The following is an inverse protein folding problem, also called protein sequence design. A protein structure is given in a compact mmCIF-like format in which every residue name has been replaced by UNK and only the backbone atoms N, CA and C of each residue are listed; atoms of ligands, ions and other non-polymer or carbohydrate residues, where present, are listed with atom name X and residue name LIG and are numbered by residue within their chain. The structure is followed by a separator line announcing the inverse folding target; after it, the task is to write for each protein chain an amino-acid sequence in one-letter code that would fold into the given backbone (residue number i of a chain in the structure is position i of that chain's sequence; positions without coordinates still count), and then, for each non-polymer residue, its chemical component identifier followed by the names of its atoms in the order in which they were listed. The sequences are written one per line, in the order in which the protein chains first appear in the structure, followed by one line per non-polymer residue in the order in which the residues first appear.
data_IF_795514033287
#
_entry.id   IF_795514033287
#
_cell.length_a   1.000
_cell.length_b   1.000
_cell.length_c   1.000
_cell.angle_alpha   90.00
_cell.angle_beta   90.00
_cell.angle_gamma   90.00
#
_symmetry.space_group_name_H-M   'P 1'
#
loop_
_entity.id
_entity.type
_entity.pdbx_description
1 polymer ?
#
# COMPACT_ATOMS: atom_id res chain seq x y z
N UNK A 1 19.11 -14.79 0.13
CA UNK A 1 17.99 -14.08 1.32
C UNK A 1 17.37 -14.54 1.86
N UNK A 2 17.26 -13.83 3.53
CA UNK A 2 16.41 -14.31 4.12
C UNK A 2 14.85 -14.57 4.08
N UNK A 3 13.76 -15.04 4.54
CA UNK A 3 12.51 -14.82 4.22
C UNK A 3 11.79 -13.17 4.56
N UNK A 4 12.89 -12.97 6.21
CA UNK A 4 12.52 -11.49 6.51
C UNK A 4 13.32 -10.07 5.92
N UNK A 5 14.30 -10.78 5.09
CA UNK A 5 14.99 -10.18 3.84
C UNK A 5 13.31 -9.15 2.88
N UNK A 6 13.10 -11.12 2.85
CA UNK A 6 11.97 -10.70 1.56
C UNK A 6 10.68 -10.41 1.70
N UNK A 7 10.41 -10.34 3.01
CA UNK A 7 9.18 -9.34 3.28
C UNK A 7 9.41 -8.11 2.95
N UNK A 8 10.51 -7.96 3.77
CA UNK A 8 10.86 -6.32 3.91
C UNK A 8 10.90 -5.47 2.36
N UNK A 9 11.94 -6.56 1.77
CA UNK A 9 11.53 -6.12 0.27
C UNK A 9 10.83 -5.95 -0.89
N UNK A 10 9.14 -6.72 -0.26
CA UNK A 10 8.21 -6.69 -1.06
C UNK A 10 7.17 -4.91 -0.08
N UNK A 11 7.56 -4.81 1.06
CA UNK A 11 6.53 -3.81 1.36
C UNK A 11 7.26 -2.62 1.08
N UNK A 12 9.04 -2.50 1.24
CA UNK A 12 9.36 -1.05 0.89
C UNK A 12 9.41 -1.26 -0.56
N UNK A 13 9.52 -2.24 -1.20
CA UNK A 13 9.67 -1.60 -2.96
C UNK A 13 8.13 -1.35 -3.23
N UNK A 14 7.48 -2.05 -2.64
CA UNK A 14 5.32 -1.52 -3.16
C UNK A 14 5.67 -0.10 -2.62
N UNK A 15 5.76 0.56 -1.84
CA UNK A 15 6.19 2.07 -1.29
C UNK A 15 6.64 2.75 -2.09
N UNK A 16 7.92 2.16 -2.64
CA UNK A 16 9.04 2.96 -3.42
C UNK A 16 8.03 2.85 -4.72
N UNK A 17 7.69 1.88 -5.23
CA UNK A 17 6.38 1.88 -6.31
C UNK A 17 5.59 3.13 -6.32
N UNK A 18 4.78 2.95 -5.24
CA UNK A 18 3.98 3.46 -5.08
C UNK A 18 4.23 4.68 -5.20
N UNK A 19 5.30 5.11 -4.39
CA UNK A 19 5.66 7.10 -4.47
C UNK A 19 6.46 7.53 -5.71
N UNK A 20 7.06 6.40 -6.32
CA UNK A 20 7.20 6.87 -7.62
C UNK A 20 5.99 7.14 -8.25
N UNK A 21 4.88 6.44 -8.34
CA UNK A 21 3.93 6.24 -9.55
C UNK A 21 3.14 7.23 -9.19
N UNK A 22 2.98 7.98 -7.66
CA UNK A 22 1.95 9.02 -7.45
C UNK A 22 1.66 10.25 -7.94
N UNK A 23 2.82 10.81 -8.42
CA UNK A 23 2.92 12.21 -9.25
C UNK A 23 2.39 11.86 -10.65
N UNK A 24 2.36 10.55 -11.20
CA UNK A 24 1.45 10.30 -12.51
C UNK A 24 0.41 9.37 -12.45
N UNK A 25 0.01 9.13 -11.47
CA UNK A 25 -1.23 8.39 -11.78
C UNK A 25 -2.53 8.68 -11.71
N UNK A 26 -2.58 9.74 -12.03
CA UNK A 26 -4.05 10.00 -12.96
C UNK A 26 -3.56 11.52 -14.14
N UNK A 27 -2.54 10.99 -14.29
CA UNK A 27 -2.41 11.46 -15.37
C UNK A 27 -1.96 10.68 -16.73
N UNK A 28 -2.01 11.30 -18.10
CA UNK A 28 -2.39 10.81 -19.69
C UNK A 28 -0.81 10.88 -19.98
N UNK A 29 -0.27 9.56 -20.45
CA UNK A 29 1.09 9.53 -21.70
C UNK A 29 1.82 11.22 -22.11
N UNK A 30 0.71 11.89 -22.83
CA UNK A 30 1.64 12.98 -22.98
C UNK A 30 2.10 14.05 -22.39
N UNK A 31 0.88 14.30 -20.83
CA UNK A 31 1.45 14.95 -19.92
C UNK A 31 2.58 14.58 -19.38
N UNK A 32 2.57 13.24 -19.23
CA UNK A 32 3.80 12.85 -18.00
C UNK A 32 5.19 12.89 -19.05
N UNK A 33 5.21 12.69 -20.44
CA UNK A 33 6.20 12.90 -21.26
C UNK A 33 6.78 14.06 -21.38
N UNK A 34 5.62 15.60 -21.19
CA UNK A 34 5.73 16.60 -21.53
C UNK A 34 6.69 17.00 -20.08
N UNK A 35 5.88 16.54 -18.56
CA UNK A 35 6.60 16.77 -17.49
C UNK A 35 8.25 16.14 -17.38
N UNK A 36 8.01 14.81 -17.78
CA UNK A 36 9.09 14.26 -17.25
C UNK A 36 10.16 13.63 -18.17
N UNK A 37 10.07 13.56 -19.33
CA UNK A 37 10.59 13.34 -20.95
C UNK A 37 10.28 11.96 -21.17
N UNK A 38 10.66 11.76 -22.10
CA UNK A 38 10.34 10.46 -22.89
C UNK A 38 10.58 9.49 -22.08
N UNK A 39 11.32 8.98 -21.10
CA UNK A 39 11.22 7.90 -20.48
C UNK A 39 10.38 7.47 -19.78
N UNK A 40 9.64 8.97 -19.33
CA UNK A 40 8.65 8.75 -17.87
C UNK A 40 9.37 9.13 -16.66
N UNK A 41 8.61 9.27 -15.55
CA UNK A 41 9.15 9.37 -14.32
C UNK A 41 10.37 8.17 -13.98
N UNK A 42 11.10 9.42 -13.46
CA UNK A 42 12.63 8.28 -12.88
C UNK A 42 12.87 8.68 -11.18
N UNK A 43 12.14 9.55 -10.39
CA UNK A 43 13.09 9.96 -9.60
C UNK A 43 11.47 10.08 -8.94
N UNK A 44 11.19 10.29 -7.48
CA UNK A 44 10.60 11.03 -6.52
C UNK A 44 10.12 12.20 -6.71
N UNK A 45 9.05 12.43 -7.16
CA UNK A 45 8.21 14.19 -7.35
C UNK A 45 7.37 14.49 -6.80
N UNK A 46 6.80 15.68 -6.51
CA UNK A 46 5.66 16.01 -5.20
C UNK A 46 4.03 15.08 -5.85
N UNK A 47 3.57 14.49 -4.61
CA UNK A 47 2.16 13.97 -4.95
C UNK A 47 1.88 14.27 -3.52
N UNK A 48 0.27 14.90 -3.50
CA UNK A 48 -0.36 15.10 -2.35
C UNK A 48 0.40 16.11 -1.20
N UNK A 49 1.05 16.98 -2.07
CA UNK A 49 2.13 18.23 -1.17
C UNK A 49 3.39 17.54 -0.10
N UNK A 50 4.20 16.55 -1.18
CA UNK A 50 5.00 16.25 -0.41
C UNK A 50 6.12 15.50 -1.23
N UNK A 51 7.26 15.20 -1.38
CA UNK A 51 8.00 14.78 -2.45
C UNK A 51 7.84 13.53 -1.41
N UNK A 52 7.87 12.44 -3.11
CA UNK A 52 8.44 10.90 -2.38
C UNK A 52 6.98 10.58 -1.26
N UNK A 53 5.76 10.91 -2.19
CA UNK A 53 4.30 10.08 -1.02
C UNK A 53 3.98 9.64 -1.50
N UNK A 54 4.04 8.51 -0.24
CA UNK A 54 3.06 7.37 -0.61
C UNK A 54 1.15 7.79 -0.89
N UNK A 55 0.47 6.93 -1.39
CA UNK A 55 -0.72 6.46 -1.00
C UNK A 55 -1.54 5.94 -0.88
N UNK A 56 -3.05 5.69 -0.62
CA UNK A 56 -3.86 4.56 -0.38
C UNK A 56 -2.97 3.01 -0.51
N UNK A 57 -2.68 2.89 -1.60
CA UNK A 57 -2.14 1.73 -2.22
C UNK A 57 -1.36 1.57 -1.16
N UNK A 58 -0.03 1.96 -0.53
CA UNK A 58 0.82 1.46 0.29
C UNK A 58 -0.01 1.38 1.73
N UNK A 59 -0.87 1.94 1.77
CA UNK A 59 -1.63 2.15 3.61
C UNK A 59 -2.68 1.02 3.39
N UNK A 60 -3.17 0.82 1.98
CA UNK A 60 -3.90 -0.52 2.10
C UNK A 60 -2.87 -2.15 1.98
N UNK A 61 -2.12 -2.03 1.48
CA UNK A 61 -0.93 -3.19 1.72
C UNK A 61 -0.30 -3.64 3.14
N UNK A 62 -0.12 -2.06 3.48
CA UNK A 62 -0.03 -2.57 5.23
C UNK A 62 -0.63 -3.00 5.71
N UNK A 63 -2.30 -2.43 5.74
CA UNK A 63 -2.96 -2.81 6.54
C UNK A 63 -3.28 -4.10 6.25
N UNK A 64 -3.67 -4.78 4.68
CA UNK A 64 -3.55 -6.02 4.50
C UNK A 64 -2.24 -6.92 4.96
N UNK A 65 -1.03 -6.65 4.99
CA UNK A 65 -0.13 -7.79 5.62
C UNK A 65 -0.63 -7.36 7.40
N UNK A 66 -0.84 -6.62 8.13
CA UNK A 66 -1.48 -6.54 9.15
C UNK A 66 -2.65 -8.02 9.57
N UNK A 67 -3.69 -7.50 8.22
CA UNK A 67 -4.68 -8.61 8.60
C UNK A 67 -4.13 -9.79 8.77
N UNK A 68 -3.21 -10.26 7.72
CA UNK A 68 -2.46 -11.83 7.36
C UNK A 68 -1.87 -12.03 8.58
N UNK A 69 -1.41 -11.36 9.37
CA UNK A 69 -0.57 -11.54 10.51
C UNK A 69 -1.70 -11.95 11.84
N UNK A 70 -2.47 -11.59 11.52
CA UNK A 70 -3.49 -11.51 12.50
C UNK A 70 -4.15 -13.28 12.48
N UNK A 71 -4.46 -13.47 11.01
CA UNK A 71 -4.92 -14.42 10.69
C UNK A 71 -3.71 -15.76 11.36
N UNK A 72 -2.80 -15.59 10.98
CA UNK A 72 -2.05 -16.31 11.07
C UNK A 72 -1.66 -16.61 12.91
N UNK A 73 -1.72 -15.19 13.87
CA UNK A 73 -1.82 -15.85 14.56
C UNK A 73 -3.46 -16.43 15.45
N UNK A 74 -4.07 -16.23 15.02
CA UNK A 74 -5.54 -16.98 15.43
C UNK A 74 -5.58 -18.49 14.36
N UNK A 75 -4.80 -18.77 13.21
CA UNK A 75 -4.91 -20.04 13.02
C UNK A 75 -3.99 -20.69 13.90
N UNK A 76 -2.68 -20.04 14.56
CA UNK A 76 -1.89 -20.82 15.76
C UNK A 76 -1.93 -21.30 16.60
N UNK A 77 -3.65 -19.97 17.36
CA UNK A 77 -3.95 -20.30 18.64
C UNK A 77 -5.03 -21.53 18.49
N UNK A 78 -5.13 -22.15 17.68
CA UNK A 78 -6.33 -23.55 17.42
C UNK A 78 -7.67 -22.57 16.84
N UNK A 79 -7.86 -21.72 16.79
CA UNK A 79 -9.03 -20.31 15.88
C UNK A 79 -9.58 -20.82 15.24
N UNK A 80 -10.91 -21.21 15.25
CA UNK A 80 -11.27 -20.96 13.58
C UNK A 80 -11.14 -19.63 12.66
N UNK A 81 -10.49 -19.81 11.81
CA UNK A 81 -9.83 -18.30 11.14
C UNK A 81 -10.28 -18.16 9.46
N UNK A 82 -11.27 -17.43 9.37
CA UNK A 82 -11.41 -17.29 7.63
C UNK A 82 -10.66 -15.95 7.43
N UNK A 83 -9.46 -16.06 6.79
CA UNK A 83 -8.46 -15.13 6.02
C UNK A 83 -9.14 -14.03 5.66
N UNK A 84 -10.16 -14.43 4.24
CA UNK A 84 -10.77 -13.04 3.74
C UNK A 84 -11.49 -12.53 4.70
N UNK A 85 -12.22 -12.84 5.76
CA UNK A 85 -12.82 -12.25 6.56
C UNK A 85 -12.09 -11.51 7.29
N UNK A 86 -10.71 -11.55 8.25
CA UNK A 86 -9.90 -11.16 8.87
C UNK A 86 -8.92 -10.01 7.59
N UNK A 87 -9.10 -10.12 6.75
CA UNK A 87 -8.72 -9.31 5.94
C UNK A 87 -9.49 -8.02 5.48
N UNK A 88 -10.24 -8.44 5.35
CA UNK A 88 -12.09 -7.19 5.46
C UNK A 88 -11.81 -6.90 6.39
N UNK A 89 -12.01 -7.42 7.66
CA UNK A 89 -12.05 -6.50 9.03
C UNK A 89 -10.49 -5.56 9.24
N UNK A 90 -9.38 -5.87 8.23
CA UNK A 90 -8.12 -5.09 8.42
C UNK A 90 -8.47 -3.66 7.33
N UNK A 91 -9.56 -4.14 6.15
CA UNK A 91 -9.26 -2.90 5.64
C UNK A 91 -10.38 -2.25 6.11
N UNK A 92 -11.57 -2.15 6.47
CA UNK A 92 -12.76 -1.64 7.73
C UNK A 92 -11.55 -0.41 8.50
N UNK A 93 -10.75 -1.18 9.25
CA UNK A 93 -9.49 -0.68 10.09
C UNK A 93 -9.13 0.91 9.46
N UNK A 94 -8.77 0.36 7.97
CA UNK A 94 -7.93 1.33 7.41
C UNK A 94 -9.13 2.29 6.68
N UNK A 95 -10.42 2.20 6.48
CA UNK A 95 -11.08 2.62 5.87
C UNK A 95 -11.63 3.97 7.22
N UNK A 96 -11.88 3.53 8.63
CA UNK A 96 -11.94 4.66 9.48
C UNK A 96 -10.73 5.71 9.71
N UNK A 97 -9.38 5.33 8.72
CA UNK A 97 -8.46 6.57 9.22
C UNK A 97 -8.56 7.63 7.73
N UNK A 98 -9.81 7.20 7.09
CA UNK A 98 -9.55 8.23 5.92
C UNK A 98 -11.16 9.08 6.23
N UNK A 99 -11.39 9.16 7.64
CA UNK A 99 -12.61 10.15 8.39
C UNK A 99 -13.87 9.87 7.90
N UNK A 100 -14.12 8.50 7.74
CA UNK A 100 -15.08 7.68 7.63
C UNK A 100 -15.42 6.91 9.06
N UNK A 101 -16.75 6.98 8.90
CA UNK A 101 -17.75 6.58 10.30
C UNK A 101 -16.96 5.11 10.55
N UNK A 102 -16.77 4.52 11.42
CA UNK A 102 -16.44 2.99 11.63
C UNK A 102 -17.97 2.55 11.14
N UNK A 103 -17.31 1.17 10.87
CA UNK A 103 -18.68 0.27 9.64
C UNK A 103 -18.26 -0.90 10.38
N UNK A 104 -16.79 -0.88 11.60
CA UNK A 104 -16.98 -2.32 12.30
C UNK A 104 -17.82 -2.76 13.44
#
# INVERSE_FOLDING_TARGET
MSRVERIKGCLLGGAVGDALGAPVAFLEWPVIEARFGVQGISDFAQAYGITGAISDATQMMLFTAEGLLRAFVLGSSRQLCHVPSVIHHALLRWLTTQDHPSVI
#
